data_IF_484917163519
#
_entry.id   IF_484917163519
#
_cell.length_a   1.000
_cell.length_b   1.000
_cell.length_c   1.000
_cell.angle_alpha   90.00
_cell.angle_beta   90.00
_cell.angle_gamma   90.00
#
_symmetry.space_group_name_H-M   'P 1'
#
loop_
_entity.id
_entity.type
_entity.pdbx_description
1 polymer ?
#
# COMPACT_ATOMS: atom_id res chain seq x y z
N UNK A 1 29.76 24.51 24.80
CA UNK A 1 29.50 23.22 25.61
C UNK A 1 27.35 23.61 25.23
N UNK A 2 26.93 24.05 25.41
CA UNK A 2 25.35 24.66 25.44
C UNK A 2 25.32 24.67 23.92
N UNK A 3 26.00 25.78 23.36
CA UNK A 3 25.78 26.28 21.56
C UNK A 3 26.16 24.97 20.83
N UNK A 4 27.10 24.13 20.93
CA UNK A 4 27.43 22.98 20.04
C UNK A 4 25.91 22.35 20.49
N UNK A 5 25.60 21.64 21.34
CA UNK A 5 24.57 21.22 21.81
C UNK A 5 23.26 21.69 21.27
N UNK A 6 22.92 22.91 21.23
CA UNK A 6 22.11 23.50 20.63
C UNK A 6 21.63 23.19 18.57
N UNK A 7 22.96 23.21 18.34
CA UNK A 7 23.43 23.01 16.86
C UNK A 7 23.29 21.58 16.82
N UNK A 8 23.43 20.88 17.34
CA UNK A 8 23.67 19.18 17.07
C UNK A 8 22.16 19.28 17.50
N UNK A 9 21.12 19.10 18.13
CA UNK A 9 19.50 19.34 18.26
C UNK A 9 19.22 19.66 16.99
N UNK A 10 19.29 20.71 16.47
CA UNK A 10 18.95 21.47 14.84
C UNK A 10 19.38 20.74 14.21
N UNK A 11 20.37 20.27 14.01
CA UNK A 11 20.74 18.85 12.70
C UNK A 11 20.07 17.78 12.52
N UNK A 12 19.70 17.41 13.93
CA UNK A 12 19.14 15.94 14.42
C UNK A 12 17.97 16.15 13.97
N UNK A 13 17.00 17.27 14.38
CA UNK A 13 15.53 17.75 13.90
C UNK A 13 15.53 17.54 12.54
N UNK A 14 16.22 18.48 11.69
CA UNK A 14 16.50 18.31 10.76
C UNK A 14 16.40 17.10 9.70
N UNK A 15 17.72 16.25 9.94
CA UNK A 15 17.36 14.96 9.57
C UNK A 15 15.98 13.51 9.78
N UNK A 16 15.59 13.87 10.85
CA UNK A 16 14.69 13.50 11.36
C UNK A 16 13.46 13.73 10.49
N UNK A 17 12.72 14.47 10.33
CA UNK A 17 12.14 15.30 9.23
C UNK A 17 12.10 14.57 7.45
N UNK A 18 13.68 14.54 7.51
CA UNK A 18 13.92 14.25 5.90
C UNK A 18 13.66 12.65 6.20
N UNK A 19 14.04 11.79 7.16
CA UNK A 19 13.87 10.53 7.34
C UNK A 19 12.11 9.93 6.91
N UNK A 20 11.62 10.43 8.21
CA UNK A 20 9.81 10.38 8.08
C UNK A 20 9.44 10.57 6.56
N UNK A 21 9.87 11.71 5.63
CA UNK A 21 9.30 12.10 4.55
C UNK A 21 9.73 10.57 3.73
N UNK A 22 11.22 9.97 3.97
CA UNK A 22 11.76 8.76 2.96
C UNK A 22 10.58 7.31 3.12
N UNK A 23 10.67 7.24 4.59
CA UNK A 23 9.80 6.15 5.35
C UNK A 23 8.50 6.01 4.68
N UNK A 24 7.53 7.53 4.43
CA UNK A 24 6.44 7.58 3.75
C UNK A 24 6.38 6.99 2.29
N UNK A 25 7.65 7.70 1.60
CA UNK A 25 7.24 7.47 0.67
C UNK A 25 7.88 5.79 0.03
N UNK A 26 8.41 5.55 0.72
CA UNK A 26 8.84 3.47 1.07
C UNK A 26 7.68 3.16 1.21
N UNK A 27 6.66 3.27 2.12
CA UNK A 27 5.14 2.70 2.84
C UNK A 27 4.39 3.04 1.24
N UNK A 28 3.86 4.28 0.37
CA UNK A 28 3.35 4.31 -0.59
C UNK A 28 3.72 3.72 -1.71
N UNK A 29 5.43 3.23 -1.96
CA UNK A 29 5.80 2.19 -3.03
C UNK A 29 4.89 1.13 -2.68
N UNK A 30 5.60 0.45 -1.49
CA UNK A 30 5.12 -0.73 -1.06
C UNK A 30 3.64 -1.02 -1.05
N UNK A 31 2.79 -0.04 -1.06
CA UNK A 31 1.22 -0.36 -1.02
C UNK A 31 1.09 -0.54 -2.30
N UNK A 32 1.83 0.76 -3.58
CA UNK A 32 1.80 0.25 -4.86
C UNK A 32 2.18 -0.83 -5.53
N UNK A 33 2.86 -1.52 -4.86
CA UNK A 33 3.40 -3.06 -4.81
C UNK A 33 2.38 -3.72 -4.79
N UNK A 34 1.52 -4.16 -3.52
CA UNK A 34 1.18 -4.99 -2.92
C UNK A 34 -0.42 -4.79 -3.99
N UNK A 35 -0.71 -3.48 -4.20
CA UNK A 35 -2.07 -3.39 -5.23
C UNK A 35 -1.45 -3.75 -6.60
N UNK A 36 -0.79 -4.22 -6.61
CA UNK A 36 -0.29 -4.83 -8.21
C UNK A 36 -0.92 -6.31 -8.34
N UNK A 37 -0.23 -6.49 -7.22
CA UNK A 37 -0.45 -8.31 -7.08
C UNK A 37 -1.82 -8.51 -7.19
N UNK A 38 -2.74 -7.59 -7.13
CA UNK A 38 -3.87 -7.55 -7.14
C UNK A 38 -4.54 -7.59 -8.57
N UNK A 39 -4.33 -6.94 -9.70
CA UNK A 39 -3.74 -7.72 -11.02
C UNK A 39 -3.29 -8.89 -11.20
N UNK A 40 -1.91 -9.09 -10.91
CA UNK A 40 -1.41 -10.41 -10.88
C UNK A 40 -2.08 -11.55 -10.92
N UNK A 41 -2.77 -11.23 -9.68
CA UNK A 41 -3.77 -12.50 -9.46
C UNK A 41 -4.64 -12.64 -10.31
N UNK A 42 -5.13 -11.79 -10.61
CA UNK A 42 -6.06 -11.78 -11.46
C UNK A 42 -6.24 -12.60 -12.91
N UNK A 43 -4.38 -11.86 -13.54
CA UNK A 43 -4.06 -12.57 -14.51
C UNK A 43 -4.07 -13.79 -14.48
N UNK A 44 -3.38 -14.48 -13.55
CA UNK A 44 -3.00 -15.64 -13.33
C UNK A 44 -4.49 -16.43 -13.19
N UNK A 45 -5.31 -16.49 -12.46
CA UNK A 45 -6.81 -16.68 -12.61
C UNK A 45 -7.36 -16.78 -13.79
N UNK A 46 -7.22 -16.11 -14.26
CA UNK A 46 -8.10 -15.66 -15.91
C UNK A 46 -6.99 -16.48 -16.81
N UNK A 47 -5.65 -16.76 -16.55
CA UNK A 47 -5.05 -17.30 -17.80
C UNK A 47 -5.24 -18.85 -17.81
N UNK A 48 -5.36 -19.31 -16.12
CA UNK A 48 -5.45 -20.66 -15.93
C UNK A 48 -6.89 -21.65 -16.44
N UNK A 49 -7.69 -20.67 -16.79
CA UNK A 49 -9.39 -20.87 -16.98
C UNK A 49 -9.75 -20.79 -18.11
N UNK A 50 -10.39 -21.43 -19.16
CA UNK A 50 -10.89 -21.20 -20.34
C UNK A 50 -10.95 -20.01 -21.09
N UNK A 51 -10.60 -19.56 -22.20
CA UNK A 51 -11.29 -18.39 -22.74
C UNK A 51 -12.36 -18.14 -23.00
N UNK A 52 -13.08 -18.63 -22.90
CA UNK A 52 -14.59 -18.34 -23.06
C UNK A 52 -15.32 -18.33 -21.47
N UNK A 53 -14.52 -18.21 -20.34
CA UNK A 53 -15.15 -18.35 -19.45
C UNK A 53 -14.03 -17.39 -18.06
N UNK A 54 -12.86 -16.89 -18.71
CA UNK A 54 -11.46 -15.93 -18.69
C UNK A 54 -11.85 -14.84 -18.11
N UNK A 55 -13.24 -13.73 -19.04
CA UNK A 55 -13.86 -12.57 -18.46
C UNK A 55 -14.43 -12.79 -17.27
N UNK A 56 -15.46 -13.97 -16.78
CA UNK A 56 -16.44 -13.97 -15.35
C UNK A 56 -15.09 -13.97 -14.29
N UNK A 57 -13.80 -14.65 -14.53
CA UNK A 57 -13.01 -14.97 -13.70
C UNK A 57 -12.76 -13.26 -13.41
N UNK A 58 -12.14 -12.85 -14.48
CA UNK A 58 -11.47 -11.24 -14.05
C UNK A 58 -12.91 -10.42 -13.42
N UNK A 59 -14.05 -10.28 -13.90
CA UNK A 59 -15.37 -9.27 -13.02
C UNK A 59 -15.60 -10.16 -12.01
N UNK A 60 -15.07 -10.94 -11.45
CA UNK A 60 -15.29 -11.40 -10.22
C UNK A 60 -14.01 -11.18 -9.11
N UNK A 61 -12.79 -11.60 -9.50
CA UNK A 61 -11.35 -10.92 -8.89
C UNK A 61 -11.42 -9.22 -8.89
N UNK A 62 -11.92 -8.39 -9.97
CA UNK A 62 -12.35 -6.80 -9.77
C UNK A 62 -13.38 -6.64 -9.18
N UNK A 63 -14.41 -7.31 -8.55
CA UNK A 63 -15.68 -6.79 -7.87
C UNK A 63 -15.13 -7.10 -6.25
N UNK A 64 -13.85 -8.41 -6.07
CA UNK A 64 -13.52 -8.48 -4.63
C UNK A 64 -12.71 -7.14 -4.28
N UNK A 65 -11.64 -6.95 -5.52
CA UNK A 65 -11.16 -5.75 -5.19
C UNK A 65 -11.62 -4.53 -4.68
N UNK A 66 -13.12 -4.51 -5.25
CA UNK A 66 -13.48 -3.07 -4.99
C UNK A 66 -14.37 -2.88 -3.76
N UNK A 67 -15.18 -4.29 -3.11
CA UNK A 67 -15.72 -4.54 -2.41
C UNK A 67 -15.01 -4.69 -1.03
N UNK A 68 -13.72 -5.33 -0.98
CA UNK A 68 -12.46 -5.16 0.20
C UNK A 68 -12.14 -3.79 0.54
N UNK A 69 -11.69 -2.75 -0.30
CA UNK A 69 -11.19 -1.69 -0.41
C UNK A 69 -12.72 -0.78 0.57
N UNK A 70 -14.22 -0.87 -0.44
CA UNK A 70 -15.01 -0.10 0.53
C UNK A 70 -15.48 -1.14 2.28
N UNK A 71 -15.32 -2.23 2.23
CA UNK A 71 -15.36 -2.73 3.71
C UNK A 71 -14.25 -2.53 4.52
N UNK A 72 -12.81 -2.46 4.24
CA UNK A 72 -11.79 -1.98 4.72
C UNK A 72 -12.19 -0.70 5.36
N UNK A 73 -12.36 -0.04 4.17
CA UNK A 73 -12.62 1.98 4.85
C UNK A 73 -13.43 1.80 5.93
N UNK A 74 -15.10 1.25 5.47
CA UNK A 74 -16.22 1.28 6.36
C UNK A 74 -15.99 0.80 7.93
N UNK A 75 -15.12 -0.57 8.30
CA UNK A 75 -15.21 -1.11 9.41
C UNK A 75 -14.20 -1.87 9.29
N UNK A 76 -13.57 -1.98 8.35
CA UNK A 76 -11.64 -3.52 8.33
C UNK A 76 -10.96 -2.15 9.44
N UNK A 77 -10.97 -0.67 8.84
CA UNK A 77 -9.97 0.19 9.84
C UNK A 77 -10.06 0.09 11.04
N UNK A 78 -11.55 -0.01 11.78
CA UNK A 78 -11.54 0.29 12.84
C UNK A 78 -11.20 -1.29 13.86
N UNK A 79 -11.33 -2.11 13.20
CA UNK A 79 -11.87 -3.45 13.96
C UNK A 79 -10.16 -3.76 13.99
N UNK A 80 -9.10 -3.69 12.68
CA UNK A 80 -7.90 -4.29 13.03
C UNK A 80 -6.76 -3.34 14.05
N UNK A 81 -6.81 -2.03 13.92
CA UNK A 81 -5.84 -0.90 14.80
C UNK A 81 -6.64 -1.06 15.61
#
# INVERSE_FOLDING_TARGET
>A
MILILFILSFNLFATETSQENLDIVWIVIATALVFLMQAGFTAFEAGLVRAKNSINVAVKNFSDLTFAIIAYFLIGFALMF
#
